data_IF_497673248150
#
_entry.id   IF_497673248150
#
_cell.length_a   1.000
_cell.length_b   1.000
_cell.length_c   1.000
_cell.angle_alpha   90.00
_cell.angle_beta   90.00
_cell.angle_gamma   90.00
#
_symmetry.space_group_name_H-M   'P 1'
#
loop_
_entity.id
_entity.type
_entity.pdbx_description
1 polymer ?
#
# COMPACT_ATOMS: atom_id res chain seq x y z
N UNK A 1 -9.70 -3.22 -28.74
CA UNK A 1 -8.95 -3.54 -27.69
C UNK A 1 -8.06 -2.27 -27.29
N UNK A 2 -8.58 -1.16 -26.49
CA UNK A 2 -7.31 -0.23 -26.66
C UNK A 2 -5.82 -0.90 -25.71
N UNK A 3 -4.75 -0.51 -25.91
CA UNK A 3 -3.72 -1.20 -25.56
C UNK A 3 -3.49 -1.08 -24.12
N UNK A 4 -3.07 -1.38 -23.08
CA UNK A 4 -2.60 -1.43 -21.81
C UNK A 4 -1.66 -0.08 -21.80
N UNK A 5 -0.79 0.03 -22.47
CA UNK A 5 0.13 1.78 -22.56
C UNK A 5 -0.60 2.70 -23.38
N UNK A 6 -1.47 2.56 -24.23
CA UNK A 6 -2.83 3.74 -24.70
C UNK A 6 -3.49 4.43 -23.67
N UNK A 7 -3.32 3.61 -22.47
CA UNK A 7 -4.55 3.84 -21.63
C UNK A 7 -4.20 4.36 -20.33
N UNK A 8 -2.76 4.85 -20.39
CA UNK A 8 -1.60 4.86 -18.82
C UNK A 8 -0.58 5.99 -19.39
N UNK A 9 -0.61 5.74 -21.20
CA UNK A 9 0.74 6.52 -21.41
C UNK A 9 2.23 5.78 -21.25
N UNK A 10 2.41 4.57 -21.10
CA UNK A 10 3.22 3.73 -20.61
C UNK A 10 3.45 3.01 -21.45
N UNK A 11 4.98 2.84 -22.07
CA UNK A 11 5.71 1.86 -22.68
C UNK A 11 5.45 0.70 -21.84
N UNK A 12 6.41 -0.30 -22.68
CA UNK A 12 6.24 -2.01 -22.41
C UNK A 12 7.20 -2.06 -21.59
N UNK A 13 8.40 -1.54 -21.66
CA UNK A 13 9.27 -1.77 -20.35
C UNK A 13 9.16 -1.07 -19.35
N UNK A 14 8.08 -0.31 -18.86
CA UNK A 14 6.98 0.27 -18.27
C UNK A 14 6.33 -0.80 -17.53
N UNK A 15 5.38 -1.00 -18.20
CA UNK A 15 4.15 -1.97 -17.98
C UNK A 15 4.88 -3.06 -17.43
N UNK A 16 5.96 -3.70 -18.14
CA UNK A 16 6.70 -4.99 -17.16
C UNK A 16 7.46 -4.76 -16.33
N UNK A 17 7.67 -3.41 -15.93
CA UNK A 17 8.57 -3.26 -14.65
C UNK A 17 7.28 -2.90 -13.62
N UNK A 18 6.27 -2.96 -13.87
CA UNK A 18 5.30 -2.63 -13.13
C UNK A 18 4.51 -4.25 -12.56
N UNK A 19 4.31 -5.34 -13.60
CA UNK A 19 4.06 -6.29 -13.27
C UNK A 19 5.02 -6.99 -12.87
N UNK A 20 6.14 -7.08 -12.47
CA UNK A 20 7.24 -7.73 -11.51
C UNK A 20 7.19 -6.97 -10.88
N UNK A 21 7.15 -5.86 -10.26
CA UNK A 21 7.10 -5.26 -9.12
C UNK A 21 6.36 -5.98 -8.05
N UNK A 22 4.56 -6.40 -8.87
CA UNK A 22 3.40 -6.50 -7.80
C UNK A 22 3.48 -8.37 -7.48
N UNK A 23 4.28 -9.14 -8.54
CA UNK A 23 4.05 -10.45 -8.57
C UNK A 23 5.09 -11.15 -7.26
N UNK A 24 5.14 -12.07 -7.15
CA UNK A 24 5.29 -12.60 -5.52
C UNK A 24 7.18 -12.56 -5.45
N UNK A 25 7.95 -13.19 -6.56
CA UNK A 25 8.81 -13.21 -6.95
C UNK A 25 9.63 -11.67 -7.03
N UNK A 26 9.01 -10.83 -6.85
CA UNK A 26 9.97 -9.15 -6.85
C UNK A 26 8.88 -8.77 -6.20
N UNK A 27 7.90 -8.43 -5.27
CA UNK A 27 6.90 -7.79 -4.82
C UNK A 27 7.74 -6.99 -3.65
N UNK A 28 7.13 -5.39 -4.17
CA UNK A 28 7.72 -4.23 -3.67
C UNK A 28 9.04 -4.13 -4.01
N UNK A 29 9.94 -4.95 -4.58
CA UNK A 29 11.84 -4.85 -4.67
C UNK A 29 12.02 -3.91 -5.79
N UNK A 30 11.86 -2.64 -5.86
CA UNK A 30 12.23 -2.15 -7.45
C UNK A 30 13.33 -1.85 -8.42
N UNK A 31 14.60 -2.18 -7.31
CA UNK A 31 16.08 -2.70 -8.04
C UNK A 31 15.65 -3.28 -8.90
N UNK A 32 15.51 -5.16 -7.95
CA UNK A 32 15.46 -5.65 -9.01
C UNK A 32 13.99 -5.91 -10.20
N UNK A 33 12.38 -6.06 -9.89
CA UNK A 33 11.58 -5.62 -10.85
C UNK A 33 12.20 -4.60 -12.13
N UNK A 34 13.05 -3.63 -11.56
CA UNK A 34 14.00 -2.78 -12.73
C UNK A 34 14.85 -3.52 -13.50
N UNK A 35 15.46 -3.67 -12.68
CA UNK A 35 16.54 -5.15 -13.61
C UNK A 35 16.00 -6.19 -14.43
N UNK A 36 14.99 -6.45 -14.07
CA UNK A 36 14.12 -7.59 -15.19
C UNK A 36 13.52 -6.76 -16.32
N UNK A 37 12.88 -5.87 -15.95
CA UNK A 37 12.33 -5.13 -17.07
C UNK A 37 13.38 -5.05 -17.72
N UNK A 38 14.25 -4.39 -17.84
CA UNK A 38 15.27 -3.71 -18.31
C UNK A 38 16.28 -4.85 -18.67
N UNK A 39 16.16 -5.65 -18.45
CA UNK A 39 17.31 -6.92 -18.66
C UNK A 39 18.79 -6.40 -18.17
N UNK A 40 18.78 -5.78 -16.68
CA UNK A 40 20.27 -5.24 -16.64
C UNK A 40 20.83 -6.05 -15.30
N UNK A 41 21.80 -6.72 -15.64
CA UNK A 41 22.48 -7.52 -14.56
C UNK A 41 23.33 -6.70 -13.36
N UNK A 42 22.51 -7.01 -12.42
CA UNK A 42 22.89 -6.10 -10.82
C UNK A 42 24.38 -6.68 -10.83
N UNK A 43 25.09 -7.80 -11.22
CA UNK A 43 26.08 -8.40 -10.89
C UNK A 43 27.14 -7.89 -11.31
N UNK A 44 27.13 -6.70 -12.48
CA UNK A 44 28.14 -6.05 -12.63
C UNK A 44 28.33 -5.02 -12.16
N UNK A 45 29.35 -3.91 -11.97
CA UNK A 45 30.43 -2.84 -11.40
C UNK A 45 29.10 -2.01 -12.21
N UNK A 46 28.57 -0.90 -11.24
CA UNK A 46 27.45 0.06 -11.21
C UNK A 46 26.26 -0.03 -12.27
N UNK A 47 26.02 -1.60 -12.76
CA UNK A 47 24.77 -1.46 -12.94
C UNK A 47 23.72 -1.58 -11.69
N UNK A 48 23.94 -1.69 -10.21
CA UNK A 48 22.96 -1.93 -9.40
C UNK A 48 22.78 -0.56 -8.88
N UNK A 49 23.74 0.21 -9.22
CA UNK A 49 22.94 1.94 -8.93
C UNK A 49 22.70 2.36 -10.36
N UNK A 50 22.62 1.75 -11.44
CA UNK A 50 21.78 2.46 -12.70
C UNK A 50 19.99 1.78 -12.20
N UNK A 51 19.98 0.43 -12.09
CA UNK A 51 18.78 -0.02 -11.62
C UNK A 51 18.03 0.59 -10.37
N UNK A 52 18.76 1.02 -9.28
CA UNK A 52 18.64 1.84 -8.30
C UNK A 52 17.32 3.08 -8.31
N UNK A 53 18.30 3.77 -9.19
CA UNK A 53 18.04 4.97 -10.00
C UNK A 53 16.85 4.85 -11.54
N UNK A 54 17.23 4.15 -11.75
CA UNK A 54 15.70 4.31 -12.59
C UNK A 54 14.31 3.64 -11.69
N UNK A 55 14.54 2.66 -11.26
CA UNK A 55 13.34 1.73 -10.20
C UNK A 55 12.75 3.55 -9.79
N UNK A 56 13.75 4.14 -8.55
CA UNK A 56 13.23 5.16 -8.28
C UNK A 56 12.86 6.55 -8.84
N UNK A 57 12.79 6.81 -10.17
CA UNK A 57 12.21 7.56 -10.83
C UNK A 57 10.84 7.07 -11.28
N UNK A 58 11.22 5.84 -11.59
CA UNK A 58 9.34 4.89 -11.91
C UNK A 58 8.65 4.98 -10.80
N UNK A 59 9.10 4.90 -9.84
CA UNK A 59 8.42 4.94 -8.04
C UNK A 59 8.31 5.60 -8.24
N UNK A 60 8.26 7.56 -8.85
CA UNK A 60 8.12 8.58 -8.12
C UNK A 60 7.00 8.93 -9.19
N UNK A 61 6.96 8.50 -10.73
CA UNK A 61 6.00 8.96 -11.12
C UNK A 61 4.62 8.28 -10.88
N UNK A 62 3.78 9.23 -11.07
CA UNK A 62 2.14 8.88 -10.59
C UNK A 62 1.58 8.26 -11.30
N UNK A 63 1.27 8.14 -12.74
CA UNK A 63 1.40 7.22 -13.90
C UNK A 63 1.35 5.60 -13.63
N UNK A 64 2.73 5.45 -13.50
CA UNK A 64 3.40 4.29 -12.66
C UNK A 64 2.73 3.94 -11.72
N UNK A 65 2.49 4.81 -10.46
CA UNK A 65 2.12 4.73 -9.27
C UNK A 65 0.73 3.90 -9.38
N UNK A 66 -0.06 4.81 -10.30
CA UNK A 66 -1.62 4.28 -10.74
C UNK A 66 -2.17 2.94 -11.24
N UNK A 67 -0.91 3.05 -12.27
CA UNK A 67 -0.83 1.54 -12.80
C UNK A 67 -0.12 0.46 -11.47
N UNK A 68 0.36 0.45 -10.83
CA UNK A 68 0.58 -0.41 -10.08
C UNK A 68 -0.44 -0.64 -8.80
N UNK A 69 -1.58 0.28 -8.41
CA UNK A 69 -2.26 0.09 -7.87
C UNK A 69 -3.16 -0.45 -8.91
N UNK A 70 -3.83 -0.28 -9.65
CA UNK A 70 -4.60 -0.84 -10.26
C UNK A 70 -4.32 -2.42 -10.45
N UNK A 71 -3.04 -2.62 -10.73
CA UNK A 71 -2.11 -4.39 -10.72
C UNK A 71 -2.51 -4.81 -8.64
N UNK A 72 -2.20 -4.23 -8.23
CA UNK A 72 -2.21 -4.71 -6.67
C UNK A 72 -3.83 -5.28 -6.24
N UNK A 73 -4.87 -3.87 -6.92
CA UNK A 73 -6.28 -3.87 -6.51
C UNK A 73 -6.72 -5.57 -7.68
N UNK A 74 -6.02 -5.56 -8.70
CA UNK A 74 -6.56 -7.04 -9.42
C UNK A 74 -5.49 -8.00 -8.87
N UNK A 75 -4.56 -8.45 -8.06
CA UNK A 75 -4.08 -9.49 -6.97
C UNK A 75 -5.02 -9.48 -6.01
N UNK A 76 -5.91 -8.82 -5.61
CA UNK A 76 -6.49 -8.76 -4.47
C UNK A 76 -6.00 -8.19 -3.34
N UNK A 77 -5.11 -7.37 -3.32
CA UNK A 77 -5.00 -6.36 -2.53
C UNK A 77 -6.29 -5.15 -2.65
N UNK A 78 -6.97 -5.54 -2.47
CA UNK A 78 -8.27 -4.63 -2.35
C UNK A 78 -9.25 -4.77 -1.23
N UNK A 79 -10.47 -3.79 -0.86
CA UNK A 79 -11.64 -4.03 0.06
C UNK A 79 -12.62 -5.36 -0.01
N UNK A 80 -12.58 -5.41 -0.39
CA UNK A 80 -13.65 -6.47 -1.24
C UNK A 80 -13.06 -7.86 -1.15
N UNK A 81 -11.52 -7.82 -1.63
CA UNK A 81 -10.75 -9.21 -1.08
C UNK A 81 -10.80 -9.60 0.23
N UNK A 82 -9.99 -8.59 1.18
CA UNK A 82 -10.06 -8.29 2.52
C UNK A 82 -11.58 -8.72 3.07
N UNK A 83 -12.97 -8.04 2.66
CA UNK A 83 -13.79 -8.22 3.33
C UNK A 83 -14.10 -10.03 2.59
N UNK A 84 -13.90 -10.30 2.13
CA UNK A 84 -14.03 -11.57 1.85
C UNK A 84 -12.97 -12.67 2.31
N UNK A 85 -11.91 -12.73 3.28
CA UNK A 85 -10.98 -13.20 4.13
C UNK A 85 -11.88 -12.83 4.94
N UNK A 86 -12.18 -11.74 5.48
CA UNK A 86 -12.92 -11.33 7.18
C UNK A 86 -14.32 -12.40 7.29
N UNK A 87 -15.36 -12.50 5.68
CA UNK A 87 -16.10 -13.46 5.46
C UNK A 87 -15.94 -14.79 5.90
N UNK A 88 -14.72 -15.32 5.58
CA UNK A 88 -14.39 -16.42 6.02
C UNK A 88 -13.66 -16.92 7.04
N UNK A 89 -13.05 -15.69 7.86
CA UNK A 89 -12.18 -15.72 8.99
C UNK A 89 -13.64 -16.03 10.19
N UNK A 90 -14.80 -15.15 10.08
CA UNK A 90 -15.74 -15.37 10.70
C UNK A 90 -16.79 -16.39 10.39
N UNK A 91 -16.83 -17.00 8.98
CA UNK A 91 -17.77 -18.83 9.21
C UNK A 91 -16.90 -20.04 9.45
N UNK A 92 -15.41 -19.69 9.17
CA UNK A 92 -14.73 -21.11 9.88
C UNK A 92 -15.00 -21.16 11.61
N UNK A 93 -15.11 -22.24 11.57
CA UNK A 93 -15.27 -23.64 13.29
C UNK A 93 -13.58 -23.84 13.76
N UNK A 94 -12.25 -23.76 12.95
CA UNK A 94 -10.99 -24.09 13.20
C UNK A 94 -10.61 -23.49 14.35
N UNK A 95 -10.53 -22.22 14.68
CA UNK A 95 -10.05 -21.28 15.54
C UNK A 95 -11.43 -20.50 15.92
N UNK A 96 -11.34 -20.50 17.52
CA UNK A 96 -12.57 -19.69 17.81
C UNK A 96 -12.13 -18.08 18.48
N UNK A 97 -10.76 -18.73 18.50
CA UNK A 97 -10.20 -17.13 18.81
C UNK A 97 -10.17 -16.12 17.73
N UNK A 98 -9.68 -16.59 16.56
CA UNK A 98 -9.91 -15.93 15.38
C UNK A 98 -10.58 -15.68 14.37
N UNK A 99 -11.45 -16.31 15.19
CA UNK A 99 -13.48 -15.85 14.47
C UNK A 99 -13.76 -14.83 15.64
N UNK A 100 -13.61 -14.74 17.01
CA UNK A 100 -14.50 -14.06 18.11
C UNK A 100 -13.72 -12.54 17.67
N UNK A 101 -12.61 -12.18 17.53
CA UNK A 101 -11.25 -11.37 16.77
C UNK A 101 -11.94 -10.71 15.40
N UNK A 102 -12.14 -11.47 14.65
CA UNK A 102 -12.82 -11.29 12.96
C UNK A 102 -14.15 -10.52 13.57
N UNK A 103 -14.95 -11.02 14.20
CA UNK A 103 -16.52 -10.38 14.64
C UNK A 103 -16.57 -9.44 14.87
N UNK A 104 -15.15 -9.10 16.10
CA UNK A 104 -14.94 -7.88 16.70
C UNK A 104 -14.69 -6.75 15.65
N UNK A 105 -13.74 -6.99 14.72
CA UNK A 105 -13.24 -5.86 13.79
C UNK A 105 -14.61 -5.87 12.71
N UNK A 106 -15.37 -6.76 12.44
CA UNK A 106 -16.40 -6.31 11.58
C UNK A 106 -17.51 -5.59 12.54
N UNK A 107 -17.82 -5.48 13.64
CA UNK A 107 -19.02 -5.05 14.71
C UNK A 107 -18.20 -3.50 15.37
N UNK A 108 -16.94 -3.53 14.78
CA UNK A 108 -16.06 -1.63 14.90
C UNK A 108 -16.67 -1.53 13.21
N UNK A 109 -16.53 -1.75 12.58
CA UNK A 109 -16.61 -1.41 11.23
C UNK A 109 -17.86 -0.77 10.66
N UNK A 110 -18.50 -1.69 11.45
CA UNK A 110 -20.13 -1.67 11.50
C UNK A 110 -20.69 -0.29 12.73
N UNK A 111 -19.74 0.20 13.44
CA UNK A 111 -19.68 0.89 14.30
C UNK A 111 -20.83 0.74 15.86
N UNK A 112 -20.87 -0.72 15.80
CA UNK A 112 -21.51 -1.74 17.21
C UNK A 112 -20.96 -1.22 18.32
N UNK A 113 -19.77 -1.05 18.36
CA UNK A 113 -18.71 -1.02 19.75
C UNK A 113 -18.39 0.43 19.50
N UNK A 114 -18.70 1.08 20.77
CA UNK A 114 -18.04 2.29 20.80
C UNK A 114 -17.06 2.13 21.91
N UNK A 115 -15.90 2.66 21.90
CA UNK A 115 -14.59 2.83 22.97
C UNK A 115 -14.78 4.41 23.80
N UNK A 116 -15.60 4.33 25.09
CA UNK A 116 -15.69 5.26 25.69
C UNK A 116 -14.58 5.96 25.87
N UNK A 117 -13.44 6.97 25.45
CA UNK A 117 -12.46 7.25 25.97
C UNK A 117 -12.98 8.36 27.35
N UNK A 118 -12.23 8.04 28.32
CA UNK A 118 -12.41 8.84 29.59
C UNK A 118 -11.01 9.50 29.40
N UNK A 119 -11.15 10.70 29.56
CA UNK A 119 -10.21 11.91 29.37
C UNK A 119 -10.00 13.05 30.85
N UNK A 120 -9.24 12.52 31.91
CA UNK A 120 -9.47 13.32 33.38
C UNK A 120 -8.39 14.72 32.81
N UNK A 121 -8.58 15.83 33.12
CA UNK A 121 -7.81 16.65 32.57
C UNK A 121 -7.53 17.34 33.84
N UNK A 122 -6.37 17.01 34.56
CA UNK A 122 -5.63 17.47 35.56
C UNK A 122 -5.11 18.94 35.82
N UNK A 123 -5.09 19.57 34.91
CA UNK A 123 -4.53 21.30 34.96
C UNK A 123 -4.77 21.83 33.43
N UNK A 124 -5.38 23.10 33.69
CA UNK A 124 -5.44 23.70 32.44
C UNK A 124 -4.42 25.21 32.67
N UNK A 125 -3.62 25.47 32.13
CA UNK A 125 -2.37 26.69 32.44
C UNK A 125 -2.92 27.32 30.96
N UNK A 126 -3.56 28.77 31.56
CA UNK A 126 -3.64 29.82 29.98
C UNK A 126 -2.64 30.46 30.99
N UNK A 127 -1.85 30.77 29.34
CA UNK A 127 -0.74 32.29 29.60
C UNK A 127 -1.49 33.10 28.88
N UNK A 128 -1.87 34.30 29.40
CA UNK A 128 -1.81 35.86 28.97
C UNK A 128 -0.66 36.14 28.33
N UNK A 129 -0.27 36.29 27.22
CA UNK A 129 0.75 37.38 26.75
C UNK A 129 0.02 38.46 27.07
N UNK A 130 0.87 39.76 28.13
CA UNK A 130 0.35 41.00 27.56
C UNK A 130 1.37 41.70 27.32
N UNK A 131 1.06 41.77 26.21
CA UNK A 131 1.20 42.67 24.53
C UNK A 131 0.73 43.75 24.65
N UNK A 132 1.66 45.01 25.05
CA UNK A 132 2.07 46.35 24.39
C UNK A 132 0.92 47.02 25.56
N UNK A 133 1.01 47.55 26.78
CA UNK A 133 0.89 49.10 27.44
C UNK A 133 2.24 50.08 26.70
N UNK A 134 1.46 50.95 26.24
CA UNK A 134 1.98 52.48 25.03
C UNK A 134 3.78 52.70 26.03
#
# INVERSE_FOLDING_TARGET
MESKSEKYGLNLQQIKFCEFYVTADFFGNGVVAYAEAYNIDVSKPGQHAVARTGAWRLLTNADILKYINVMLDSEGFNDAFVDKQLLLAITQNADLGAKVAAIREFNKLKKRIEDKLTITVTKFDVKFNDGDNL
#
